data_IF_957825157747
#
_entry.id   IF_957825157747
#
_cell.length_a   1.000
_cell.length_b   1.000
_cell.length_c   1.000
_cell.angle_alpha   90.00
_cell.angle_beta   90.00
_cell.angle_gamma   90.00
#
_symmetry.space_group_name_H-M   'P 1'
#
loop_
_entity.id
_entity.type
_entity.pdbx_description
1 polymer ?
#
# COMPACT_ATOMS: atom_id res chain seq x y z
N UNK A 1 11.25 -10.50 -9.19
CA UNK A 1 10.04 -10.26 -8.30
C UNK A 1 10.45 -10.79 -6.68
N UNK A 2 9.88 -9.85 -5.87
CA UNK A 2 10.49 -10.00 -4.23
C UNK A 2 9.61 -11.38 -3.78
N UNK A 3 10.03 -11.87 -3.08
CA UNK A 3 9.14 -12.91 -2.33
C UNK A 3 9.64 -12.66 -0.86
N UNK A 4 8.51 -12.97 -0.07
CA UNK A 4 8.80 -12.75 1.63
C UNK A 4 7.73 -14.20 2.25
N UNK A 5 7.67 -14.93 2.73
CA UNK A 5 6.72 -15.72 3.77
C UNK A 5 6.30 -14.78 4.84
N UNK A 6 4.80 -14.79 4.99
CA UNK A 6 3.67 -14.14 6.03
C UNK A 6 4.60 -13.30 6.90
N UNK A 7 5.12 -14.52 8.25
CA UNK A 7 6.28 -13.97 9.25
C UNK A 7 6.99 -13.21 8.72
N UNK A 8 7.80 -13.11 7.57
CA UNK A 8 8.99 -12.35 7.58
C UNK A 8 8.13 -10.95 6.96
N UNK A 9 6.95 -10.94 6.35
CA UNK A 9 6.56 -9.82 6.02
C UNK A 9 6.07 -8.99 7.03
N UNK A 10 5.16 -9.78 8.01
CA UNK A 10 4.52 -9.30 9.20
C UNK A 10 5.98 -8.71 10.31
N UNK A 11 7.35 -9.02 10.16
CA UNK A 11 8.42 -8.58 10.71
C UNK A 11 9.00 -7.31 10.20
N UNK A 12 8.59 -7.07 8.70
CA UNK A 12 9.01 -5.95 7.98
C UNK A 12 8.14 -5.21 8.19
N UNK A 13 6.90 -5.00 8.86
CA UNK A 13 5.68 -4.35 8.60
C UNK A 13 6.15 -3.50 10.30
N UNK A 14 6.00 -4.59 10.81
CA UNK A 14 6.67 -4.07 12.83
C UNK A 14 8.10 -3.07 12.55
N UNK A 15 8.76 -3.35 11.84
CA UNK A 15 10.43 -2.86 11.60
C UNK A 15 10.22 -1.65 10.96
N UNK A 16 9.01 -1.33 10.14
CA UNK A 16 8.54 -0.09 9.22
C UNK A 16 8.25 0.78 10.05
N UNK A 17 7.03 0.26 10.71
CA UNK A 17 5.97 1.41 11.18
C UNK A 17 5.98 0.93 12.43
N UNK A 18 5.29 2.16 13.75
CA UNK A 18 4.68 2.05 14.65
C UNK A 18 3.65 0.88 15.06
N UNK A 19 2.44 1.24 14.49
CA UNK A 19 1.05 1.23 14.35
C UNK A 19 1.07 -0.04 12.44
N UNK A 20 0.15 -0.44 12.64
CA UNK A 20 -0.24 -1.46 11.47
C UNK A 20 -1.44 -0.21 10.19
N UNK A 21 -1.93 0.95 10.57
CA UNK A 21 -2.20 1.97 10.16
C UNK A 21 -1.27 2.73 8.92
N UNK A 22 0.07 2.87 9.99
CA UNK A 22 1.32 3.53 9.63
C UNK A 22 1.97 2.75 8.74
N UNK A 23 1.44 1.18 8.17
CA UNK A 23 2.30 0.81 7.51
C UNK A 23 2.31 1.08 6.19
N UNK A 24 3.47 1.59 5.67
CA UNK A 24 3.15 2.28 4.13
C UNK A 24 3.68 1.51 2.82
N UNK A 25 2.96 1.13 2.24
CA UNK A 25 3.05 0.27 0.71
C UNK A 25 3.34 1.67 -0.24
N UNK A 26 4.16 0.87 -1.27
CA UNK A 26 4.28 1.35 -2.55
C UNK A 26 3.59 0.88 -3.96
N UNK A 27 2.49 1.59 -4.35
CA UNK A 27 1.84 1.12 -5.77
C UNK A 27 3.06 1.07 -6.77
N UNK A 28 2.72 -0.49 -7.43
CA UNK A 28 3.81 -0.56 -8.55
C UNK A 28 3.77 -0.07 -9.51
N UNK A 29 2.66 0.53 -10.02
CA UNK A 29 2.72 0.80 -10.89
C UNK A 29 2.58 2.41 -11.07
N UNK A 30 1.81 3.15 -10.59
CA UNK A 30 1.85 4.68 -10.04
C UNK A 30 3.19 5.02 -8.89
N UNK A 31 3.75 4.44 -8.21
CA UNK A 31 4.87 4.92 -7.09
C UNK A 31 4.27 5.73 -6.15
N UNK A 32 2.87 5.95 -5.88
CA UNK A 32 2.42 6.61 -4.88
C UNK A 32 2.55 5.57 -3.24
N UNK A 33 3.05 6.26 -2.44
CA UNK A 33 2.98 5.61 -0.66
C UNK A 33 1.82 6.20 -0.33
N UNK A 34 1.75 5.49 0.44
CA UNK A 34 0.12 5.06 1.13
C UNK A 34 -0.21 3.84 1.71
N UNK A 35 -0.56 4.32 2.87
CA UNK A 35 -0.86 3.72 4.33
C UNK A 35 -2.47 3.58 4.72
N UNK A 36 -2.87 3.00 6.09
CA UNK A 36 -4.39 3.27 6.00
C UNK A 36 -4.56 4.39 6.47
N UNK A 37 -4.30 5.38 6.71
CA UNK A 37 -4.37 6.64 6.57
C UNK A 37 -4.65 7.16 6.01
N UNK A 38 -4.03 6.81 4.47
CA UNK A 38 -4.54 8.05 2.96
C UNK A 38 -6.14 7.34 2.33
N UNK A 39 -6.21 5.79 3.35
CA UNK A 39 -7.32 4.96 2.47
C UNK A 39 -8.73 6.16 3.20
N UNK A 40 -8.57 6.09 4.65
CA UNK A 40 -9.50 6.72 5.98
C UNK A 40 -10.04 8.00 5.24
N UNK A 41 -8.06 8.89 5.28
CA UNK A 41 -9.07 10.32 4.11
C UNK A 41 -9.29 10.46 2.73
N UNK A 42 -9.28 9.15 1.70
CA UNK A 42 -10.42 9.11 0.64
C UNK A 42 -11.60 8.54 0.76
N UNK A 43 -11.96 8.38 1.63
CA UNK A 43 -13.08 7.98 2.39
C UNK A 43 -13.66 6.45 2.20
N UNK A 44 -12.51 5.18 1.93
CA UNK A 44 -12.90 4.30 1.45
C UNK A 44 -13.01 2.65 2.77
N UNK A 45 -13.32 3.72 3.94
CA UNK A 45 -14.05 3.60 4.93
C UNK A 45 -14.01 4.07 6.63
N UNK A 46 -14.76 3.69 7.37
CA UNK A 46 -14.58 5.03 8.96
C UNK A 46 -13.54 4.52 9.73
N UNK A 47 -12.62 3.97 9.64
CA UNK A 47 -11.15 3.20 10.58
C UNK A 47 -10.40 1.90 9.92
N UNK A 48 -9.71 1.98 10.71
CA UNK A 48 -8.62 0.60 9.66
C UNK A 48 -9.11 -0.56 9.86
N UNK A 49 -10.68 -1.37 10.53
CA UNK A 49 -10.93 -2.54 10.04
C UNK A 49 -11.46 -2.45 8.85
N UNK A 50 -12.08 -1.33 8.18
CA UNK A 50 -12.77 -0.93 6.93
C UNK A 50 -11.79 -1.31 6.04
N UNK A 51 -10.39 -0.37 5.90
CA UNK A 51 -9.98 -0.47 5.14
C UNK A 51 -8.52 -1.04 5.14
N UNK A 52 -8.26 -1.83 5.89
CA UNK A 52 -6.92 -2.64 5.95
C UNK A 52 -6.96 -4.12 4.76
N UNK A 53 -7.91 -4.43 4.32
CA UNK A 53 -7.91 -4.97 3.12
C UNK A 53 -7.48 -4.57 1.77
N UNK A 54 -7.32 -3.22 1.75
CA UNK A 54 -7.03 -2.42 0.56
C UNK A 54 -5.60 -2.04 0.70
N UNK A 55 -5.02 -2.29 1.86
CA UNK A 55 -3.87 -1.84 1.93
C UNK A 55 -2.86 -2.37 1.48
N UNK A 56 -1.87 -2.43 0.68
CA UNK A 56 -1.35 -3.30 -0.52
C UNK A 56 -2.10 -4.21 -1.32
N UNK A 57 -3.39 -3.77 -1.84
CA UNK A 57 -3.59 -4.30 -2.88
C UNK A 57 -4.34 -3.70 -3.58
N UNK A 58 -4.81 -2.25 -3.41
CA UNK A 58 -5.63 -1.30 -4.20
C UNK A 58 -4.23 -0.08 -3.64
N UNK A 59 -4.30 0.62 -5.05
CA UNK A 59 -3.98 2.02 -4.70
C UNK A 59 -4.91 2.98 -4.22
N UNK A 60 -4.86 4.13 -3.51
CA UNK A 60 -5.80 5.30 -2.83
C UNK A 60 -6.67 5.56 -3.63
N UNK A 61 -5.65 6.16 -5.13
CA UNK A 61 -6.25 7.11 -6.37
C UNK A 61 -7.80 5.86 -7.09
N UNK A 62 -7.84 5.09 -6.61
CA UNK A 62 -9.19 4.12 -6.51
C UNK A 62 -10.18 4.60 -5.88
N UNK A 63 -9.95 5.17 -4.82
CA UNK A 63 -11.29 5.85 -3.35
C UNK A 63 -11.39 7.30 -3.88
N UNK A 64 -10.15 8.13 -4.70
CA UNK A 64 -10.46 9.36 -5.15
C UNK A 64 -11.00 9.66 -6.22
N UNK A 65 -11.09 9.00 -7.55
CA UNK A 65 -11.33 8.89 -9.01
C UNK A 65 -10.33 9.23 -9.39
N UNK A 66 -9.16 8.75 -9.51
CA UNK A 66 -7.82 9.13 -10.29
C UNK A 66 -8.11 7.82 -11.49
N UNK A 67 -7.45 8.28 -12.19
CA UNK A 67 -7.84 7.47 -13.84
C UNK A 67 -6.61 6.33 -13.62
N UNK A 68 -6.83 5.42 -14.88
CA UNK A 68 -5.58 4.16 -15.24
C UNK A 68 -4.52 4.70 -14.94
N UNK A 69 -3.45 3.54 -14.72
CA UNK A 69 -2.23 3.44 -14.39
C UNK A 69 -1.32 4.16 -15.99
N UNK A 70 -0.39 4.98 -15.85
CA UNK A 70 0.18 5.68 -16.87
C UNK A 70 1.15 4.60 -17.24
N UNK A 71 2.23 4.99 -18.67
CA UNK A 71 3.13 4.36 -19.32
C UNK A 71 4.54 4.09 -17.97
N UNK A 72 4.67 5.86 -17.71
CA UNK A 72 5.67 6.20 -17.07
C UNK A 72 5.64 6.40 -15.15
N UNK A 73 5.92 6.40 -14.22
CA UNK A 73 5.07 6.98 -12.83
C UNK A 73 5.85 8.06 -12.53
N UNK A 74 4.41 8.87 -12.75
CA UNK A 74 4.24 10.32 -12.24
C UNK A 74 4.40 10.57 -10.84
N UNK A 75 4.29 10.00 -9.75
CA UNK A 75 3.82 10.42 -8.81
C UNK A 75 2.57 10.17 -8.15
N UNK A 76 1.41 10.85 -9.21
CA UNK A 76 0.19 10.52 -8.81
C UNK A 76 -0.37 9.44 -8.64
N UNK A 77 -1.22 9.76 -7.67
CA UNK A 77 -2.36 8.11 -7.64
C UNK A 77 -2.81 7.87 -8.86
N UNK A 78 -3.46 6.34 -8.99
CA UNK A 78 -4.09 6.06 -9.73
C UNK A 78 -5.36 4.89 -9.36
N UNK A 79 -6.11 4.16 -10.33
CA UNK A 79 -6.69 3.32 -9.93
C UNK A 79 -6.51 1.76 -9.81
N UNK A 80 -5.02 1.41 -9.86
CA UNK A 80 -4.80 0.28 -9.98
C UNK A 80 -5.16 -0.75 -8.67
N UNK A 81 -5.55 -2.25 -9.11
CA UNK A 81 -5.44 -3.12 -8.21
C UNK A 81 -4.97 -4.64 -8.17
N UNK A 82 -4.75 -5.16 -7.33
CA UNK A 82 -4.15 -6.50 -7.61
C UNK A 82 -5.62 -7.49 -7.43
N UNK A 83 -6.58 -7.07 -7.41
CA UNK A 83 -7.99 -7.85 -7.27
C UNK A 83 -8.49 -7.79 -8.38
N UNK A 84 -7.85 -7.02 -9.93
CA UNK A 84 -8.17 -7.59 -11.25
C UNK A 84 -7.71 -8.43 -11.69
N UNK A 85 -8.25 -8.98 -13.14
CA UNK A 85 -7.54 -10.21 -14.06
C UNK A 85 -6.44 -9.88 -14.21
N UNK A 86 -5.45 -8.68 -14.41
CA UNK A 86 -4.19 -8.46 -14.54
C UNK A 86 -3.22 -8.29 -12.96
N UNK A 87 -2.74 -9.43 -12.46
CA UNK A 87 -1.71 -8.92 -11.45
C UNK A 87 -0.70 -8.62 -11.88
N UNK A 88 -0.46 -7.40 -12.29
CA UNK A 88 0.77 -6.76 -12.34
C UNK A 88 1.70 -6.41 -11.01
N UNK A 89 2.29 -7.07 -10.57
CA UNK A 89 2.94 -7.00 -9.19
C UNK A 89 4.49 -6.95 -8.67
N UNK A 90 4.76 -6.50 -7.75
CA UNK A 90 6.73 -6.51 -8.08
C UNK A 90 7.06 -8.04 -6.46
N UNK A 91 6.08 -7.88 -6.03
CA UNK A 91 6.64 -8.74 -4.45
C UNK A 91 5.01 -9.45 -4.39
N UNK A 92 5.02 -10.96 -3.58
CA UNK A 92 4.49 -12.03 -3.00
C UNK A 92 4.42 -12.07 -1.89
N UNK A 93 3.24 -12.34 -0.99
CA UNK A 93 3.56 -12.72 0.22
C UNK A 93 3.06 -14.22 0.38
N UNK A 94 3.99 -15.48 0.61
CA UNK A 94 4.01 -16.17 0.84
C UNK A 94 3.45 -17.23 2.26
N UNK A 95 2.03 -17.53 2.49
CA UNK A 95 1.46 -18.30 3.61
C UNK A 95 1.95 -19.69 3.86
N UNK A 96 1.94 -19.82 5.62
CA UNK A 96 2.38 -21.48 5.10
C UNK A 96 1.74 -22.68 4.81
N UNK A 97 0.64 -22.34 4.30
CA UNK A 97 0.19 -23.48 3.13
C UNK A 97 1.09 -23.55 1.62
N UNK A 98 1.43 -22.57 1.29
CA UNK A 98 2.66 -22.24 0.24
C UNK A 98 1.98 -21.75 -0.58
N UNK A 99 0.26 -21.06 -0.36
CA UNK A 99 -0.17 -19.93 -1.44
C UNK A 99 0.84 -18.69 -1.44
N UNK A 100 0.31 -18.18 -2.63
CA UNK A 100 0.85 -17.08 -2.81
C UNK A 100 0.23 -15.88 -3.28
N UNK A 101 0.16 -14.72 -2.33
CA UNK A 101 -0.31 -13.70 -2.31
C UNK A 101 -0.02 -12.47 -3.06
N UNK A 102 -0.18 -12.03 -4.30
CA UNK A 102 0.56 -10.86 -4.66
C UNK A 102 -0.39 -9.49 -3.82
N UNK A 103 1.31 -8.68 -3.75
CA UNK A 103 0.88 -7.62 -2.37
C UNK A 103 2.28 -6.41 -3.12
N UNK A 104 1.80 -5.61 -3.22
CA UNK A 104 2.46 -4.06 -2.77
C UNK A 104 3.40 -4.42 -2.39
N UNK A 105 5.09 -3.57 -2.77
CA UNK A 105 6.40 -3.54 -1.77
C UNK A 105 6.35 -2.57 -0.49
N UNK A 106 6.48 -2.85 0.86
CA UNK A 106 6.77 -2.29 1.77
C UNK A 106 7.44 -0.74 0.96
N UNK A 107 7.41 0.33 1.60
CA UNK A 107 8.42 1.27 1.87
C UNK A 107 9.55 1.16 2.37
N UNK A 108 10.68 1.66 2.42
CA UNK A 108 11.88 1.85 3.23
C UNK A 108 11.33 2.36 4.27
N UNK A 109 11.60 2.35 5.25
CA UNK A 109 11.71 2.67 6.64
C UNK A 109 12.08 4.72 6.66
N UNK A 110 12.83 5.02 5.49
CA UNK A 110 12.94 6.47 5.40
C UNK A 110 11.76 6.69 4.71
N UNK A 111 11.26 5.88 3.74
CA UNK A 111 10.14 6.81 2.85
C UNK A 111 8.61 6.98 3.61
N UNK A 112 8.76 5.48 4.28
CA UNK A 112 7.59 5.92 5.49
C UNK A 112 7.37 6.71 6.21
N UNK A 113 8.94 7.05 7.03
CA UNK A 113 8.80 7.92 7.99
C UNK A 113 8.62 9.49 7.63
N UNK A 114 9.22 9.39 6.11
CA UNK A 114 8.90 10.54 5.54
C UNK A 114 7.30 10.85 4.91
N UNK A 115 6.52 10.18 4.89
CA UNK A 115 5.18 9.91 4.35
C UNK A 115 4.16 10.56 5.34
N UNK A 116 4.82 9.33 6.83
CA UNK A 116 4.18 10.02 7.97
C UNK A 116 4.26 11.42 8.14
N UNK A 117 5.15 11.85 8.68
CA UNK A 117 5.58 13.09 8.64
C UNK A 117 5.01 14.48 7.88
N UNK A 118 4.18 13.88 6.36
CA UNK A 118 3.03 15.07 5.59
C UNK A 118 1.84 15.02 5.84
N UNK A 119 1.67 13.93 6.56
CA UNK A 119 0.06 13.46 7.36
C UNK A 119 -0.10 14.36 8.33
N UNK A 120 0.66 14.42 9.24
CA UNK A 120 0.88 15.35 10.22
C UNK A 120 0.61 16.79 10.30
N UNK A 121 1.23 17.29 8.94
CA UNK A 121 1.00 18.81 8.61
C UNK A 121 -0.27 19.51 8.06
N UNK A 122 -1.44 18.58 7.80
CA UNK A 122 -2.55 18.82 6.80
C UNK A 122 -3.54 19.22 7.48
N UNK A 123 -3.20 19.57 8.99
CA UNK A 123 -4.39 20.32 9.64
C UNK A 123 -4.08 21.79 10.16
N UNK A 124 -2.97 22.71 9.61
CA UNK A 124 -2.98 24.28 10.61
C UNK A 124 -3.42 25.39 9.14
#
# INVERSE_FOLDING_TARGET
>A
MKRMTLEEFQAACVAQAPSSELTTVKCPMCGTLQNGLDFIAAGAGKGWGDVARYVGVDCVGRFTGAGSPRKEPDGRSCNWSLGGLFKTHRMVVVTPDGIEHPHFELATPAEAAAHHATQGKGDA
#
